data_IF_243702045032
#
_entry.id   IF_243702045032
#
_cell.length_a   1.000
_cell.length_b   1.000
_cell.length_c   1.000
_cell.angle_alpha   90.00
_cell.angle_beta   90.00
_cell.angle_gamma   90.00
#
_symmetry.space_group_name_H-M   'P 1'
#
loop_
_entity.id
_entity.type
_entity.pdbx_description
1 polymer ?
#
# COMPACT_ATOMS: atom_id res chain seq x y z
N UNK A 1 -4.27 -22.99 7.01
CA UNK A 1 -4.19 -22.45 7.88
C UNK A 1 -2.85 -21.37 7.94
N UNK A 2 -2.71 -20.38 8.91
CA UNK A 2 -1.86 -19.75 8.91
C UNK A 2 -0.55 -20.46 10.06
N UNK A 3 0.22 -20.34 9.61
CA UNK A 3 1.41 -21.18 10.20
C UNK A 3 1.91 -19.90 11.21
N UNK A 4 1.81 -19.99 12.33
CA UNK A 4 2.59 -19.14 13.48
C UNK A 4 4.08 -19.70 13.18
N UNK A 5 4.80 -17.94 13.29
CA UNK A 5 6.32 -18.14 13.55
C UNK A 5 6.84 -17.59 14.62
N UNK A 6 7.29 -18.24 15.14
CA UNK A 6 7.86 -17.45 16.76
C UNK A 6 9.46 -16.92 16.80
N UNK A 7 9.71 -15.71 16.40
CA UNK A 7 10.70 -14.33 16.46
C UNK A 7 11.01 -14.47 17.92
N UNK A 8 12.41 -14.16 18.58
CA UNK A 8 12.97 -13.22 19.51
C UNK A 8 13.62 -12.48 19.09
N UNK A 9 13.05 -11.58 19.25
CA UNK A 9 14.12 -9.96 19.11
C UNK A 9 14.50 -9.33 20.37
N UNK A 10 15.96 -8.66 20.60
CA UNK A 10 16.02 -7.85 21.02
C UNK A 10 15.96 -6.71 20.86
N UNK A 11 15.28 -5.85 21.93
CA UNK A 11 15.36 -4.10 21.82
C UNK A 11 16.33 -3.50 22.87
N UNK A 12 16.46 -2.04 22.37
CA UNK A 12 17.03 -1.29 23.18
C UNK A 12 16.15 -1.08 24.37
N UNK A 13 16.51 -0.60 25.69
CA UNK A 13 15.86 -0.88 26.40
C UNK A 13 14.72 0.58 26.38
N UNK A 14 15.00 1.82 26.32
CA UNK A 14 14.52 2.78 25.50
C UNK A 14 13.01 2.32 24.79
N UNK A 15 13.45 1.52 23.57
CA UNK A 15 12.59 0.70 22.89
C UNK A 15 11.56 -0.12 23.53
N UNK A 16 12.07 -0.64 24.45
CA UNK A 16 10.95 -1.59 24.78
C UNK A 16 10.22 -0.74 26.28
N UNK A 17 11.16 0.19 26.80
CA UNK A 17 9.97 0.67 27.25
C UNK A 17 8.74 1.75 26.97
N UNK A 18 8.81 2.25 25.81
CA UNK A 18 8.20 2.59 24.91
C UNK A 18 6.70 1.95 24.56
N UNK A 19 7.41 0.20 23.98
CA UNK A 19 6.04 -0.25 23.51
C UNK A 19 5.12 -0.62 24.84
N UNK A 20 6.40 -0.68 25.83
CA UNK A 20 5.18 -1.00 27.27
C UNK A 20 4.10 0.02 27.58
N UNK A 21 4.87 1.49 27.26
CA UNK A 21 3.87 2.61 27.32
C UNK A 21 2.82 2.64 26.53
N UNK A 22 2.55 2.28 25.10
CA UNK A 22 2.17 2.20 24.25
C UNK A 22 0.57 1.23 24.69
N UNK A 23 1.25 0.24 24.74
CA UNK A 23 -0.17 -0.88 25.29
C UNK A 23 -0.73 -0.78 26.97
N UNK A 24 0.10 -0.01 27.91
CA UNK A 24 -0.41 0.38 28.93
C UNK A 24 -1.36 1.70 28.14
N UNK A 25 -1.32 2.36 27.56
CA UNK A 25 -2.30 3.25 26.72
C UNK A 25 -3.51 3.13 25.72
N UNK A 26 -3.46 1.40 25.94
CA UNK A 26 -4.54 0.72 24.77
C UNK A 26 -4.10 0.74 23.64
N UNK A 27 -3.02 1.36 23.06
CA UNK A 27 -2.94 0.97 21.77
C UNK A 27 -3.02 -0.83 20.96
N UNK A 28 -2.39 -1.62 22.03
CA UNK A 28 -2.78 -2.78 21.67
C UNK A 28 -2.85 -3.95 23.48
N UNK A 29 -3.05 -5.09 23.11
CA UNK A 29 -3.38 -5.72 24.13
C UNK A 29 -2.15 -6.79 24.95
N UNK A 30 -1.05 -6.63 23.72
CA UNK A 30 0.01 -6.92 24.57
C UNK A 30 1.28 -6.70 23.64
N UNK A 31 2.46 -6.37 23.77
CA UNK A 31 3.45 -5.95 23.43
C UNK A 31 3.72 -6.38 22.23
N UNK A 32 3.67 -7.79 22.10
CA UNK A 32 4.18 -8.84 21.00
C UNK A 32 2.86 -8.39 19.71
N UNK A 33 1.51 -8.37 20.24
CA UNK A 33 0.43 -7.62 19.39
C UNK A 33 0.78 -5.86 18.89
N UNK A 34 1.29 -5.37 19.59
CA UNK A 34 1.69 -3.97 19.06
C UNK A 34 3.02 -4.16 17.81
N UNK A 35 4.08 -4.48 18.33
CA UNK A 35 5.14 -5.16 17.35
C UNK A 35 4.68 -5.43 16.17
N UNK A 36 3.77 -6.73 16.04
CA UNK A 36 3.27 -7.61 14.77
C UNK A 36 2.39 -6.33 14.03
N UNK A 37 1.40 -5.84 14.70
CA UNK A 37 0.57 -4.38 14.11
C UNK A 37 1.46 -3.73 13.19
N UNK A 38 2.12 -3.05 13.77
CA UNK A 38 3.62 -2.21 13.75
C UNK A 38 4.82 -2.36 12.43
N UNK A 39 4.81 -3.73 12.23
CA UNK A 39 5.59 -4.14 11.40
C UNK A 39 4.80 -4.58 9.92
N UNK A 40 3.20 -5.03 10.10
CA UNK A 40 2.35 -5.10 9.05
C UNK A 40 2.18 -3.93 8.64
N UNK A 41 1.82 -2.93 9.60
CA UNK A 41 1.51 -1.42 9.23
C UNK A 41 3.26 -1.18 8.04
N UNK A 42 3.97 -1.62 8.33
CA UNK A 42 5.37 -0.83 7.68
C UNK A 42 5.40 -1.78 6.39
N UNK A 43 5.10 -3.10 6.32
CA UNK A 43 5.07 -3.87 5.10
C UNK A 43 4.10 -3.47 4.21
N UNK A 44 2.76 -3.28 4.83
CA UNK A 44 1.60 -2.46 3.75
C UNK A 44 2.13 -1.55 2.82
N UNK A 45 2.48 -0.74 3.66
CA UNK A 45 3.01 0.70 3.59
C UNK A 45 4.45 0.63 1.90
N UNK A 46 4.98 -0.50 2.29
CA UNK A 46 6.07 -0.84 1.73
C UNK A 46 5.65 -1.40 0.63
N UNK A 47 4.81 -2.31 0.34
CA UNK A 47 4.30 -3.12 -0.68
C UNK A 47 3.47 -1.70 -1.32
N UNK A 48 2.78 -1.14 -1.00
CA UNK A 48 2.12 -0.23 -1.51
C UNK A 48 2.82 1.26 -2.32
N UNK A 49 4.24 1.53 -1.97
CA UNK A 49 5.02 2.03 -2.50
C UNK A 49 5.64 1.53 -3.59
N UNK A 50 6.17 0.64 -3.58
CA UNK A 50 6.80 -0.48 -4.82
C UNK A 50 5.80 -0.57 -5.78
N UNK A 51 4.48 -0.72 -5.54
CA UNK A 51 3.53 -0.97 -6.71
C UNK A 51 2.93 0.02 -6.70
N UNK A 52 3.05 1.49 -6.31
CA UNK A 52 3.24 2.78 -7.12
C UNK A 52 4.23 2.74 -7.96
N UNK A 53 5.52 2.68 -7.30
CA UNK A 53 6.98 3.40 -8.64
C UNK A 53 6.30 2.00 -9.35
N UNK A 54 6.20 0.77 -9.63
CA UNK A 54 5.71 -0.09 -10.83
C UNK A 54 4.84 0.72 -11.85
N UNK A 55 3.91 1.15 -11.15
CA UNK A 55 2.54 1.94 -11.79
C UNK A 55 3.31 3.05 -12.69
N UNK A 56 4.09 3.81 -12.03
CA UNK A 56 4.61 5.10 -12.74
C UNK A 56 5.90 4.61 -13.80
N UNK A 57 6.64 3.83 -13.36
CA UNK A 57 7.27 3.14 -14.37
C UNK A 57 7.03 2.30 -15.20
N UNK A 58 5.55 2.23 -15.55
CA UNK A 58 4.92 1.05 -16.65
C UNK A 58 4.32 2.60 -17.42
N UNK A 59 4.03 3.55 -16.56
CA UNK A 59 2.94 4.63 -17.68
C UNK A 59 4.31 5.85 -18.12
N UNK A 60 6.08 5.53 -17.43
CA UNK A 60 6.82 6.65 -18.65
C UNK A 60 7.52 5.55 -19.42
N UNK A 61 7.15 4.37 -19.19
CA UNK A 61 7.88 3.67 -20.63
C UNK A 61 6.66 3.52 -21.21
N UNK A 62 5.54 3.99 -21.03
CA UNK A 62 4.19 3.73 -22.11
C UNK A 62 4.35 5.66 -23.16
N UNK A 63 4.66 6.15 -22.23
CA UNK A 63 4.82 7.57 -22.50
C UNK A 63 6.11 7.51 -23.76
N UNK A 64 7.29 6.70 -23.33
CA UNK A 64 8.68 6.40 -24.29
C UNK A 64 8.16 5.81 -25.58
N UNK A 65 7.66 4.92 -25.09
CA UNK A 65 7.26 3.99 -26.58
C UNK A 65 6.03 4.89 -27.32
N UNK A 66 5.45 6.13 -27.07
CA UNK A 66 4.29 6.47 -27.72
C UNK A 66 2.86 6.36 -27.74
N UNK A 67 3.21 4.83 -26.79
CA UNK A 67 1.70 4.37 -26.29
C UNK A 67 0.46 5.93 -25.21
N UNK A 68 0.55 6.45 -26.26
CA UNK A 68 -0.63 7.68 -25.11
C UNK A 68 -1.72 8.21 -25.96
N UNK A 69 -3.07 8.48 -25.47
CA UNK A 69 -3.96 9.05 -26.11
C UNK A 69 -4.49 10.36 -25.59
N UNK A 70 -5.10 10.73 -26.46
CA UNK A 70 -6.04 12.10 -25.67
C UNK A 70 -6.66 11.43 -24.62
N UNK A 71 -6.68 12.36 -23.59
CA UNK A 71 -7.87 11.88 -22.65
C UNK A 71 -9.58 11.75 -22.97
N UNK A 72 -9.72 12.60 -24.27
CA UNK A 72 -11.02 12.43 -24.70
C UNK A 72 -11.38 11.42 -25.69
N UNK A 73 -10.37 11.03 -26.37
CA UNK A 73 -10.04 9.53 -27.09
C UNK A 73 -10.36 8.48 -26.23
N UNK A 74 -9.60 8.50 -25.44
CA UNK A 74 -9.54 7.35 -24.01
C UNK A 74 -10.92 7.26 -23.54
N UNK A 75 -11.93 8.33 -23.11
CA UNK A 75 -13.11 9.08 -22.66
C UNK A 75 -14.37 8.04 -23.71
N UNK A 76 -14.03 8.62 -24.99
CA UNK A 76 -14.81 7.83 -25.69
C UNK A 76 -14.49 6.84 -25.79
N UNK A 77 -13.47 5.71 -26.00
CA UNK A 77 -13.23 4.51 -26.23
C UNK A 77 -13.76 3.28 -25.05
N UNK A 78 -13.60 4.01 -23.84
CA UNK A 78 -14.46 3.45 -22.87
C UNK A 78 -15.80 3.60 -22.68
N UNK A 79 -16.73 4.37 -23.53
CA UNK A 79 -18.10 5.08 -23.37
C UNK A 79 -18.48 3.95 -24.50
N UNK A 80 -17.43 3.74 -25.94
CA UNK A 80 -18.01 2.86 -26.75
C UNK A 80 -17.95 1.46 -26.04
N UNK A 81 -17.10 1.13 -25.71
CA UNK A 81 -17.04 -0.53 -25.21
C UNK A 81 -17.97 -0.60 -24.01
N UNK A 82 -18.36 0.27 -23.35
CA UNK A 82 -19.26 -0.34 -22.19
C UNK A 82 -20.97 0.05 -23.08
N UNK A 83 -21.13 0.40 -24.52
CA UNK A 83 -22.35 1.04 -24.64
C UNK A 83 -23.02 2.24 -24.43
N UNK A 84 -22.43 2.88 -23.70
CA UNK A 84 -23.02 4.10 -23.12
C UNK A 84 -23.28 5.48 -24.17
N UNK A 85 -24.12 6.38 -24.03
CA UNK A 85 -23.80 7.96 -24.44
C UNK A 85 -23.14 8.55 -23.47
N UNK A 86 -21.87 9.23 -24.29
CA UNK A 86 -20.65 10.13 -23.65
C UNK A 86 -21.65 11.44 -23.74
N UNK A 87 -22.24 12.35 -22.19
CA UNK A 87 -23.10 13.63 -22.45
C UNK A 87 -21.67 14.64 -22.39
N UNK A 88 -20.87 15.25 -23.71
CA UNK A 88 -20.72 15.82 -24.16
C UNK A 88 -20.91 17.06 -23.68
N UNK A 89 -20.69 18.03 -22.86
CA UNK A 89 -21.26 19.28 -22.34
C UNK A 89 -20.58 20.78 -23.13
#
# INVERSE_FOLDING_TARGET
MSETAKITITLESETADFIRSEVERGAATSPEGYVEDLVRRDHERDQARRELDAALQRGLDDVQAGRTMSLDDAFDSVFDELGWERIRR
#
